data_IF_348552752126
#
_entry.id   IF_348552752126
#
_cell.length_a   1.000
_cell.length_b   1.000
_cell.length_c   1.000
_cell.angle_alpha   90.00
_cell.angle_beta   90.00
_cell.angle_gamma   90.00
#
_symmetry.space_group_name_H-M   'P 1'
#
loop_
_entity.id
_entity.type
_entity.pdbx_description
1 polymer ?
#
# COMPACT_ATOMS: atom_id res chain seq x y z
N UNK A 1 13.96 -63.66 7.68
CA UNK A 1 13.01 -62.24 6.97
C UNK A 1 13.42 -61.15 7.03
N UNK A 2 14.54 -60.55 6.09
CA UNK A 2 14.84 -60.39 5.12
C UNK A 2 14.06 -58.76 4.93
N UNK A 3 15.07 -57.86 4.49
CA UNK A 3 16.16 -57.49 3.88
C UNK A 3 15.95 -55.85 4.60
N UNK A 4 17.74 -55.64 4.59
CA UNK A 4 17.95 -54.09 4.07
C UNK A 4 18.62 -54.19 2.69
N UNK A 5 18.05 -53.54 1.66
CA UNK A 5 18.92 -52.45 0.71
C UNK A 5 17.87 -51.08 0.38
N UNK A 6 18.52 -50.14 0.96
CA UNK A 6 19.22 -48.76 -0.27
C UNK A 6 18.27 -48.95 -2.03
N UNK A 7 18.15 -47.88 -1.86
CA UNK A 7 18.33 -46.60 -2.59
C UNK A 7 17.21 -45.64 -2.52
N UNK A 8 18.02 -44.40 -2.09
CA UNK A 8 17.07 -43.04 -2.07
C UNK A 8 16.98 -42.15 -3.41
N UNK A 9 16.21 -42.94 -4.33
CA UNK A 9 15.69 -41.91 -5.79
C UNK A 9 16.03 -40.47 -5.35
N UNK A 10 17.41 -39.89 -6.01
CA UNK A 10 18.04 -39.00 -6.23
C UNK A 10 17.04 -37.27 -6.21
N UNK A 11 16.11 -36.65 -5.77
CA UNK A 11 15.45 -35.52 -5.77
C UNK A 11 14.57 -34.56 -4.99
N UNK A 12 14.05 -35.35 -3.50
CA UNK A 12 13.80 -34.70 -2.50
C UNK A 12 14.26 -34.80 -1.01
N UNK A 13 15.17 -34.04 -0.57
CA UNK A 13 15.27 -33.17 0.73
C UNK A 13 14.17 -32.77 1.16
N UNK A 14 12.76 -32.49 2.20
CA UNK A 14 12.93 -33.25 2.90
C UNK A 14 11.58 -33.78 3.50
N UNK A 15 10.80 -35.17 3.82
CA UNK A 15 10.07 -35.46 4.67
C UNK A 15 10.90 -35.78 5.54
N UNK A 16 11.01 -35.27 6.82
CA UNK A 16 11.41 -35.35 7.87
C UNK A 16 10.43 -35.69 8.49
N UNK A 17 10.35 -37.15 9.28
CA UNK A 17 9.77 -37.80 10.02
C UNK A 17 9.01 -37.15 11.56
N UNK A 18 8.41 -36.30 11.61
CA UNK A 18 8.28 -35.77 13.21
C UNK A 18 7.62 -36.31 14.49
N UNK A 19 8.65 -36.79 15.15
CA UNK A 19 8.32 -37.56 16.14
C UNK A 19 8.52 -36.53 17.04
N UNK A 20 7.54 -35.28 17.02
CA UNK A 20 7.41 -34.62 18.85
C UNK A 20 6.33 -33.61 18.96
N UNK A 21 5.52 -34.09 19.75
CA UNK A 21 3.88 -33.62 20.71
C UNK A 21 4.66 -32.53 20.79
N UNK A 22 5.15 -31.58 20.20
CA UNK A 22 4.69 -30.16 20.63
C UNK A 22 3.82 -29.07 19.98
N UNK A 23 3.30 -28.80 20.44
CA UNK A 23 2.26 -27.55 19.88
C UNK A 23 3.21 -26.34 18.99
N UNK A 24 2.50 -25.93 17.46
CA UNK A 24 3.21 -25.25 17.22
C UNK A 24 3.22 -23.51 17.94
N UNK A 25 4.49 -23.22 18.02
CA UNK A 25 5.05 -21.65 19.26
C UNK A 25 3.99 -20.94 18.57
N UNK A 26 3.23 -20.08 19.39
CA UNK A 26 2.50 -18.78 18.89
C UNK A 26 3.47 -17.90 18.12
N UNK A 27 2.79 -17.49 16.77
CA UNK A 27 3.48 -16.00 15.93
C UNK A 27 3.69 -15.09 17.34
N UNK A 28 4.43 -14.22 17.05
CA UNK A 28 4.74 -13.53 17.76
C UNK A 28 3.83 -12.16 17.38
N UNK A 29 3.08 -11.49 17.92
CA UNK A 29 2.15 -10.49 17.38
C UNK A 29 3.25 -9.59 17.02
N UNK A 30 2.30 -8.80 15.76
CA UNK A 30 2.92 -7.42 14.96
C UNK A 30 3.52 -6.65 16.15
N UNK A 31 4.72 -6.47 15.42
CA UNK A 31 5.23 -4.76 16.28
C UNK A 31 4.49 -3.53 15.85
N UNK A 32 3.88 -2.99 16.93
CA UNK A 32 4.06 -1.47 16.59
C UNK A 32 4.69 -0.78 15.67
N UNK A 33 3.95 -0.57 14.23
CA UNK A 33 4.81 0.42 13.51
C UNK A 33 5.04 1.90 13.90
N UNK A 34 6.81 2.61 14.05
CA UNK A 34 6.52 3.67 13.85
C UNK A 34 5.94 4.70 14.13
N UNK A 35 5.63 5.59 14.36
CA UNK A 35 5.15 6.93 13.68
C UNK A 35 5.37 7.45 12.35
N UNK A 36 4.63 7.52 11.85
CA UNK A 36 4.80 8.52 10.67
C UNK A 36 5.46 9.97 11.26
N UNK A 37 6.71 10.41 10.64
CA UNK A 37 7.21 11.91 11.06
C UNK A 37 6.59 13.13 11.02
N UNK A 38 6.44 14.18 12.23
CA UNK A 38 5.48 15.13 11.75
C UNK A 38 5.40 16.15 10.66
N UNK A 39 4.42 16.24 9.81
CA UNK A 39 4.19 17.37 8.63
C UNK A 39 4.98 16.07 7.37
N UNK A 40 4.92 15.03 7.40
CA UNK A 40 5.80 14.40 6.60
C UNK A 40 4.40 13.53 6.32
N UNK A 41 4.35 12.77 4.76
CA UNK A 41 3.86 11.90 4.28
C UNK A 41 5.04 10.97 4.30
N UNK A 42 4.15 9.70 4.50
CA UNK A 42 5.15 8.38 4.55
C UNK A 42 4.09 7.44 3.73
N UNK A 43 4.88 6.82 2.77
CA UNK A 43 4.69 5.72 1.61
C UNK A 43 4.92 4.82 2.12
N UNK A 44 4.01 3.79 3.07
CA UNK A 44 3.55 2.50 3.54
C UNK A 44 4.04 1.44 2.58
N UNK A 45 3.11 1.70 1.43
CA UNK A 45 3.08 0.32 0.23
C UNK A 45 3.00 1.12 -0.69
N UNK A 46 3.01 0.00 -1.77
CA UNK A 46 2.28 0.31 -3.23
C UNK A 46 3.21 1.62 -4.17
N UNK A 47 2.81 1.43 -5.42
CA UNK A 47 3.69 2.62 -5.68
C UNK A 47 3.43 4.03 -5.89
N UNK A 48 2.62 4.74 -4.87
CA UNK A 48 2.55 6.14 -4.69
C UNK A 48 4.46 6.96 -4.28
N UNK A 49 3.96 7.72 -4.58
CA UNK A 49 5.44 8.65 -4.63
C UNK A 49 5.39 10.43 -3.85
N UNK A 50 6.78 10.81 -2.89
CA UNK A 50 6.43 12.17 -2.96
C UNK A 50 7.23 13.07 -3.46
N UNK A 51 7.12 13.75 -4.19
CA UNK A 51 7.73 14.75 -4.74
C UNK A 51 8.81 15.64 -3.91
N UNK A 52 9.63 16.67 -4.79
CA UNK A 52 10.43 17.55 -4.17
C UNK A 52 9.79 18.40 -2.80
N UNK A 53 8.85 18.93 -3.79
CA UNK A 53 7.86 20.09 -2.85
C UNK A 53 6.68 19.61 -1.77
N UNK A 54 6.94 18.23 -1.41
CA UNK A 54 6.37 17.04 -0.44
C UNK A 54 5.14 17.22 -0.61
N UNK A 55 4.87 16.97 -2.36
CA UNK A 55 3.22 16.44 -2.43
C UNK A 55 3.42 15.03 -2.77
N UNK A 56 2.13 14.40 -2.39
CA UNK A 56 1.99 13.03 -2.67
C UNK A 56 1.26 12.75 -4.11
N UNK A 57 1.48 11.79 -4.72
CA UNK A 57 1.47 11.25 -5.82
C UNK A 57 1.01 9.91 -6.11
N UNK A 58 -0.08 9.85 -7.25
CA UNK A 58 -0.59 8.31 -8.00
C UNK A 58 0.92 7.74 -8.52
N UNK A 59 0.73 6.51 -8.30
CA UNK A 59 1.62 6.07 -9.40
C UNK A 59 1.61 6.42 -10.29
N UNK A 60 3.35 6.50 -11.17
CA UNK A 60 3.38 7.41 -12.25
C UNK A 60 2.79 8.44 -12.57
N UNK A 61 2.43 9.29 -12.17
CA UNK A 61 2.21 10.86 -12.06
C UNK A 61 3.28 11.81 -12.67
N UNK A 62 3.02 12.91 -13.63
CA UNK A 62 1.80 12.72 -14.05
C UNK A 62 1.30 11.85 -15.35
N UNK A 63 2.39 10.08 -15.96
CA UNK A 63 1.06 9.35 -16.87
C UNK A 63 0.34 8.41 -16.02
N UNK A 64 -0.36 7.85 -16.88
CA UNK A 64 -1.25 6.97 -16.27
C UNK A 64 -0.60 5.89 -15.29
N UNK A 65 -1.61 6.10 -13.94
CA UNK A 65 -1.49 5.65 -13.10
C UNK A 65 -1.84 3.69 -13.93
N UNK A 66 -1.21 2.75 -13.29
CA UNK A 66 -1.62 1.42 -13.91
C UNK A 66 -2.78 0.82 -13.38
N UNK A 67 -3.66 0.04 -14.06
CA UNK A 67 -5.13 -0.65 -13.22
C UNK A 67 -4.59 -1.86 -12.00
N UNK A 68 -5.50 -1.98 -11.15
CA UNK A 68 -5.26 -2.79 -9.85
C UNK A 68 -4.35 -2.28 -8.98
N UNK A 69 -3.20 -0.86 -9.30
CA UNK A 69 -2.93 -0.85 -8.52
C UNK A 69 -3.58 0.12 -7.01
N UNK A 70 -2.55 -0.08 -6.16
CA UNK A 70 -3.32 0.14 -4.86
C UNK A 70 -1.74 1.23 -4.13
N UNK A 71 -2.10 1.73 -2.97
CA UNK A 71 -0.71 2.77 -2.40
C UNK A 71 -1.68 2.94 -1.16
N UNK A 72 -0.95 2.76 0.01
CA UNK A 72 -0.98 3.34 1.47
C UNK A 72 0.04 4.14 1.80
N UNK A 73 -0.81 5.71 2.39
CA UNK A 73 0.65 6.41 2.77
C UNK A 73 -0.23 6.86 4.36
N UNK A 74 1.13 7.23 5.07
CA UNK A 74 0.46 7.47 6.80
C UNK A 74 0.92 8.76 6.35
N UNK A 75 -0.29 10.00 7.43
CA UNK A 75 0.62 11.21 7.27
C UNK A 75 0.81 11.30 8.50
N UNK A 76 2.03 12.55 9.02
CA UNK A 76 2.33 12.67 10.27
C UNK A 76 1.41 13.76 10.92
N UNK A 77 1.43 13.90 12.38
CA UNK A 77 1.06 15.01 12.90
C UNK A 77 0.97 16.19 12.43
N UNK A 78 0.21 17.00 12.32
CA UNK A 78 0.54 18.47 12.11
C UNK A 78 0.77 18.75 10.85
N UNK A 79 0.18 18.16 9.89
CA UNK A 79 -0.04 17.92 8.19
C UNK A 79 -0.38 19.29 7.95
N UNK A 80 -1.23 19.93 8.39
CA UNK A 80 -2.42 20.95 7.89
C UNK A 80 -2.90 20.85 6.95
N UNK A 81 -3.87 21.58 5.91
CA UNK A 81 -4.46 21.41 4.84
C UNK A 81 -3.51 20.94 3.73
N UNK A 82 -4.34 20.32 2.76
CA UNK A 82 -3.84 19.93 1.50
C UNK A 82 -5.08 19.86 0.05
N UNK A 83 -4.31 20.23 -1.05
CA UNK A 83 -5.23 20.08 -2.10
C UNK A 83 -4.56 19.23 -3.18
N UNK A 84 -5.86 19.06 -3.86
CA UNK A 84 -5.28 18.17 -5.47
C UNK A 84 -4.65 19.38 -6.42
N UNK A 85 -3.75 19.42 -6.92
CA UNK A 85 -3.23 20.44 -7.63
C UNK A 85 -3.73 19.45 -8.78
N UNK A 86 -3.40 18.65 -9.29
CA UNK A 86 -4.19 18.09 -10.57
C UNK A 86 -4.84 16.69 -9.80
N UNK A 87 -5.94 16.28 -10.81
CA UNK A 87 -7.36 15.07 -10.04
C UNK A 87 -7.96 15.02 -11.42
N UNK A 88 -7.28 14.06 -11.83
CA UNK A 88 -8.53 13.29 -13.02
C UNK A 88 -8.26 11.79 -13.00
N UNK A 89 -8.99 10.72 -12.18
CA UNK A 89 -9.49 9.87 -11.97
C UNK A 89 -10.68 8.99 -12.97
N UNK A 90 -10.67 7.57 -12.77
CA UNK A 90 -12.13 7.37 -13.30
C UNK A 90 -13.42 7.71 -12.31
N UNK A 91 -14.12 8.18 -12.85
CA UNK A 91 -15.17 8.64 -11.87
C UNK A 91 -16.41 7.45 -11.46
N UNK A 92 -15.72 7.37 -10.19
CA UNK A 92 -16.71 5.87 -9.09
C UNK A 92 -16.34 5.19 -9.31
N UNK A 93 -15.21 4.76 -9.54
CA UNK A 93 -14.45 3.62 -9.68
C UNK A 93 -13.06 3.74 -9.20
N UNK A 94 -11.99 4.68 -9.79
CA UNK A 94 -10.89 4.97 -8.94
C UNK A 94 -10.72 5.92 -7.90
N UNK A 95 -10.52 5.33 -6.40
CA UNK A 95 -10.59 6.19 -5.45
C UNK A 95 -9.61 6.25 -4.88
N UNK A 96 -9.37 7.43 -4.41
CA UNK A 96 -8.40 8.29 -3.44
C UNK A 96 -9.36 8.45 -1.90
N UNK A 97 -8.93 8.13 -0.94
CA UNK A 97 -9.31 8.09 0.25
C UNK A 97 -8.72 8.43 1.12
N UNK A 98 -9.13 9.87 1.70
CA UNK A 98 -8.17 10.93 2.68
C UNK A 98 -9.31 10.61 4.31
N UNK A 99 -8.46 9.56 4.73
CA UNK A 99 -9.00 9.56 6.19
C UNK A 99 -10.59 8.85 6.24
N UNK A 100 -10.85 8.05 4.69
CA UNK A 100 -12.02 7.28 4.62
C UNK A 100 -12.76 8.22 3.68
N UNK A 101 -12.69 9.53 3.63
CA UNK A 101 -13.52 9.87 2.60
C UNK A 101 -13.24 10.07 1.28
N UNK A 102 -13.86 9.35 0.41
CA UNK A 102 -13.65 9.13 -0.93
C UNK A 102 -13.43 9.97 -1.89
N UNK A 103 -12.66 10.10 -3.03
CA UNK A 103 -12.66 11.51 -4.55
C UNK A 103 -12.39 10.56 -5.24
N UNK A 104 -13.00 10.70 -6.35
CA UNK A 104 -12.75 10.18 -7.40
C UNK A 104 -13.01 11.28 -9.25
N UNK A 105 -13.18 10.65 -10.20
CA UNK A 105 -13.38 11.44 -11.23
C UNK A 105 -12.31 12.82 -11.11
N UNK A 106 -13.13 14.23 -11.76
CA UNK A 106 -12.45 15.51 -11.46
C UNK A 106 -12.34 16.13 -9.88
N UNK A 107 -13.10 15.42 -9.08
CA UNK A 107 -13.83 16.33 -8.13
C UNK A 107 -12.51 16.05 -6.78
N UNK A 108 -11.55 16.42 -7.19
CA UNK A 108 -10.59 15.91 -6.00
C UNK A 108 -10.75 16.65 -4.94
N UNK A 109 -9.41 16.62 -3.49
CA UNK A 109 -9.77 17.31 -2.48
C UNK A 109 -9.41 18.84 -2.81
N UNK A 110 -10.31 19.59 -2.48
CA UNK A 110 -10.04 20.60 -1.75
C UNK A 110 -9.79 21.24 -0.28
N UNK A 111 -9.19 21.40 0.22
CA UNK A 111 -8.88 22.26 1.56
C UNK A 111 -8.83 21.10 2.81
N UNK A 112 -8.87 19.79 2.57
CA UNK A 112 -9.02 18.67 3.51
C UNK A 112 -7.95 18.64 4.21
N UNK A 113 -7.73 18.43 5.32
CA UNK A 113 -7.09 18.30 6.82
C UNK A 113 -6.94 16.80 7.29
N UNK A 114 -6.02 15.90 6.22
CA UNK A 114 -5.07 14.42 6.71
C UNK A 114 -4.99 14.59 8.00
N UNK A 115 -5.13 13.30 9.02
CA UNK A 115 -5.45 13.12 10.19
C UNK A 115 -4.34 11.77 10.30
N UNK A 116 -4.56 11.24 9.55
CA UNK A 116 -4.09 9.42 9.66
C UNK A 116 -3.53 8.81 8.70
N UNK A 117 -4.29 8.80 7.32
CA UNK A 117 -4.03 8.35 6.54
C UNK A 117 -4.62 8.51 4.89
N UNK A 118 -4.00 8.43 3.67
CA UNK A 118 -3.92 8.62 2.25
C UNK A 118 -4.30 6.81 1.67
N UNK A 119 -5.01 6.57 1.18
CA UNK A 119 -5.01 5.15 0.39
C UNK A 119 -5.72 5.72 -0.99
N UNK A 120 -5.17 5.05 -2.05
CA UNK A 120 -5.64 5.00 -3.25
C UNK A 120 -5.74 3.59 -3.53
N UNK A 121 -6.69 3.36 -4.47
CA UNK A 121 -6.79 1.98 -5.35
C UNK A 121 -8.15 2.17 -6.68
N UNK A 122 -6.96 1.55 -7.60
CA UNK A 122 -7.81 1.65 -9.12
C UNK A 122 -8.19 -0.05 -9.23
N UNK A 123 -9.43 -0.08 -9.80
CA UNK A 123 -9.62 -1.09 -11.04
C UNK A 123 -9.21 -1.63 -11.80
N UNK A 124 -9.60 -2.74 -12.17
CA UNK A 124 -8.86 -3.45 -13.55
C UNK A 124 -8.70 -2.77 -14.79
N UNK A 125 -9.40 -1.51 -14.64
CA UNK A 125 -9.53 -1.13 -16.36
C UNK A 125 -9.13 0.54 -16.08
N UNK A 126 -9.80 1.22 -17.43
CA UNK A 126 -9.32 2.00 -17.74
C UNK A 126 -8.84 3.21 -16.51
N UNK A 127 -7.38 3.79 -17.28
CA UNK A 127 -6.19 4.71 -15.95
C UNK A 127 -6.81 6.17 -16.69
N UNK A 128 -6.56 6.79 -15.98
CA UNK A 128 -6.14 8.58 -16.03
C UNK A 128 -4.70 8.63 -15.34
N UNK A 129 -5.00 10.25 -15.65
CA UNK A 129 -3.10 10.58 -15.49
C UNK A 129 -3.07 10.57 -13.89
N UNK A 130 -4.33 10.49 -13.32
CA UNK A 130 -4.04 10.31 -11.44
C UNK A 130 -4.21 11.81 -10.91
N UNK A 131 -3.64 11.99 -9.63
CA UNK A 131 -3.65 12.97 -8.88
C UNK A 131 -2.37 13.13 -8.08
N UNK A 132 -1.94 14.54 -7.82
CA UNK A 132 -1.15 15.00 -7.03
C UNK A 132 -1.60 16.04 -5.69
N UNK A 133 -1.62 15.31 -4.82
CA UNK A 133 -2.09 16.80 -4.01
C UNK A 133 -1.34 17.06 -2.97
N UNK A 134 -0.92 18.26 -2.60
CA UNK A 134 0.00 19.29 -2.08
C UNK A 134 -0.54 20.05 -0.46
N UNK A 135 0.53 20.27 0.47
CA UNK A 135 0.22 20.77 1.34
C UNK A 135 0.07 21.98 1.09
N UNK A 136 -0.76 22.87 1.86
CA UNK A 136 -0.71 24.43 1.87
C UNK A 136 0.19 25.23 2.81
#
# INVERSE_FOLDING_TARGET
TEGVMQDPGTGSPNKFLYTGTEPPRPTPAPTPMPPAPPGQWFVVSGGCTIDSDNCAKSPNFPASYPNSEECYIRVGSGFGDVFAVEFDTESGRDNLFIDGMAFSGSDGPCRVQPKDSVTWSADGSISQSGWRLCPH
#
